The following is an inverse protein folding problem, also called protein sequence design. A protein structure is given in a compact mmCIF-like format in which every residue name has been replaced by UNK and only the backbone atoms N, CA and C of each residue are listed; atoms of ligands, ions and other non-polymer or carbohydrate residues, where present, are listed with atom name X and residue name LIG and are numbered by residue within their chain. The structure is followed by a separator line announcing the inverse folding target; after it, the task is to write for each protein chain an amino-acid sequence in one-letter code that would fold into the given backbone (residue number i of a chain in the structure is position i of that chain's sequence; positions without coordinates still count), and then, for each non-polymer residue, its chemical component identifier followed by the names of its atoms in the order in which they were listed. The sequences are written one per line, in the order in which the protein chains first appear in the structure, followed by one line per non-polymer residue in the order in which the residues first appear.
data_IF_222556761099
#
_entry.id   IF_222556761099
#
_cell.length_a   1.000
_cell.length_b   1.000
_cell.length_c   1.000
_cell.angle_alpha   90.00
_cell.angle_beta   90.00
_cell.angle_gamma   90.00
#
_symmetry.space_group_name_H-M   'P 1'
#
loop_
_entity.id
_entity.type
_entity.pdbx_description
1 polymer ?
#
# COMPACT_ATOMS: atom_id res chain seq x y z
N UNK A 1 4.78 -64.31 3.98
CA UNK A 1 5.87 -63.57 3.39
C UNK A 1 4.56 -62.33 3.64
N UNK A 2 5.20 -61.21 4.61
CA UNK A 2 4.47 -60.00 5.08
C UNK A 2 5.39 -58.91 4.98
N UNK A 3 4.52 -57.80 3.71
CA UNK A 3 4.79 -56.27 3.93
C UNK A 3 5.90 -55.77 3.86
N UNK A 4 5.95 -55.39 2.25
CA UNK A 4 6.86 -54.71 2.05
C UNK A 4 6.48 -52.91 1.25
N UNK A 5 4.97 -52.50 1.74
CA UNK A 5 4.84 -51.11 1.41
C UNK A 5 5.11 -49.92 2.03
N UNK A 6 5.94 -49.73 2.74
CA UNK A 6 6.20 -48.72 3.68
C UNK A 6 7.08 -47.91 3.50
N UNK A 7 7.98 -47.86 2.34
CA UNK A 7 9.32 -47.27 1.42
C UNK A 7 8.78 -45.65 0.65
N UNK A 8 7.77 -46.43 -0.04
CA UNK A 8 7.05 -45.52 -1.02
C UNK A 8 6.81 -44.39 -0.74
N UNK A 9 6.02 -44.19 0.35
CA UNK A 9 4.95 -43.08 1.08
C UNK A 9 5.66 -42.43 1.44
N UNK A 10 7.16 -42.37 2.09
CA UNK A 10 7.93 -41.52 2.50
C UNK A 10 8.54 -40.23 1.76
N UNK A 11 8.73 -40.93 0.50
CA UNK A 11 9.50 -40.32 -0.32
C UNK A 11 8.21 -38.76 -1.37
N UNK A 12 7.37 -38.97 -1.24
CA UNK A 12 6.36 -37.99 -2.00
C UNK A 12 6.24 -37.13 -0.78
N UNK A 13 5.88 -37.22 0.33
CA UNK A 13 5.54 -36.38 1.80
C UNK A 13 6.73 -35.13 2.40
N UNK A 14 8.34 -35.56 1.89
CA UNK A 14 9.71 -35.04 2.30
C UNK A 14 9.16 -33.93 0.83
N UNK A 15 8.77 -33.83 -0.52
CA UNK A 15 9.12 -33.02 -1.71
C UNK A 15 8.17 -32.31 -1.53
N UNK A 16 6.98 -32.28 -0.78
CA UNK A 16 5.77 -31.23 -0.28
C UNK A 16 6.39 -30.44 0.48
N UNK A 17 7.58 -30.56 1.32
CA UNK A 17 8.11 -29.51 2.40
C UNK A 17 8.75 -28.43 1.68
N UNK A 18 9.56 -29.15 0.72
CA UNK A 18 10.69 -27.88 0.48
C UNK A 18 9.86 -27.24 -1.09
N UNK A 19 9.00 -27.02 -1.08
CA UNK A 19 8.16 -25.94 -1.59
C UNK A 19 7.48 -24.76 -0.72
N UNK A 20 7.89 -25.04 0.63
CA UNK A 20 7.23 -23.85 1.12
C UNK A 20 8.38 -22.38 1.34
N UNK A 21 7.98 -21.62 0.26
CA UNK A 21 8.09 -20.35 -0.04
C UNK A 21 8.90 -19.74 0.51
N UNK A 22 9.37 -19.11 -0.59
CA UNK A 22 9.85 -16.88 -0.31
C UNK A 22 8.97 -16.25 0.24
N UNK A 23 8.14 -16.66 0.94
CA UNK A 23 7.33 -15.33 1.64
C UNK A 23 7.49 -14.65 1.78
N UNK A 24 6.74 -13.27 1.37
CA UNK A 24 7.19 -11.78 1.02
C UNK A 24 6.37 -11.21 2.45
N UNK A 25 6.46 -10.10 2.72
CA UNK A 25 6.56 -9.33 4.43
C UNK A 25 6.20 -8.30 4.31
N UNK A 26 4.20 -7.69 5.15
CA UNK A 26 3.67 -6.76 4.70
C UNK A 26 4.10 -6.20 6.32
N UNK A 27 4.32 -5.38 6.69
CA UNK A 27 4.07 -4.57 8.19
C UNK A 27 3.42 -3.61 8.07
N UNK A 28 2.56 -3.48 9.03
CA UNK A 28 1.79 -2.45 8.92
C UNK A 28 1.58 -1.69 10.42
N UNK A 29 1.98 -0.36 10.58
CA UNK A 29 2.42 0.47 11.94
C UNK A 29 0.90 1.85 12.00
N UNK A 30 0.13 1.91 13.15
CA UNK A 30 -0.62 2.91 12.90
C UNK A 30 -0.10 3.77 14.61
N UNK A 31 -0.72 5.06 14.33
CA UNK A 31 -0.17 5.80 15.67
C UNK A 31 -1.35 4.68 16.73
N UNK A 32 -0.86 5.06 17.78
CA UNK A 32 -1.50 4.12 19.22
C UNK A 32 -3.13 5.42 19.03
N UNK A 33 -4.23 4.67 19.66
CA UNK A 33 -5.57 5.03 19.58
C UNK A 33 -6.01 6.23 18.43
N UNK A 34 -5.38 5.33 17.23
CA UNK A 34 -5.62 6.08 15.85
C UNK A 34 -7.02 5.83 15.40
N UNK A 35 -7.63 7.62 15.87
CA UNK A 35 -9.59 6.80 15.60
C UNK A 35 -9.81 7.92 14.01
N UNK A 36 -9.41 7.27 12.84
CA UNK A 36 -10.02 7.86 11.56
C UNK A 36 -11.73 8.17 11.34
N UNK A 37 -11.63 9.40 11.38
CA UNK A 37 -13.42 9.60 11.02
C UNK A 37 -13.49 9.91 9.66
N UNK A 38 -14.29 8.84 8.79
CA UNK A 38 -14.92 8.97 7.72
C UNK A 38 -14.90 10.21 6.61
N UNK A 39 -13.39 10.25 6.26
CA UNK A 39 -13.03 11.36 5.52
C UNK A 39 -12.44 10.60 4.25
N UNK A 40 -12.28 11.93 3.12
CA UNK A 40 -11.92 11.82 2.12
C UNK A 40 -10.61 11.48 1.89
N UNK A 41 -10.37 10.28 1.53
CA UNK A 41 -8.86 10.21 1.15
C UNK A 41 -8.14 10.47 -0.48
N UNK A 42 -7.69 11.55 -0.64
CA UNK A 42 -6.42 11.38 -1.86
C UNK A 42 -5.31 10.80 -2.06
N UNK A 43 -5.13 10.05 -3.19
CA UNK A 43 -3.91 9.46 -3.45
C UNK A 43 -3.24 10.11 -4.65
N UNK A 44 -1.67 10.11 -3.88
CA UNK A 44 -1.24 10.68 -4.91
C UNK A 44 -0.09 9.91 -5.76
N UNK A 45 0.52 9.94 -6.87
CA UNK A 45 1.16 9.19 -7.27
C UNK A 45 2.21 8.44 -6.56
N UNK A 46 2.53 7.04 -6.51
CA UNK A 46 3.88 6.85 -5.54
C UNK A 46 5.18 6.79 -6.29
N UNK A 47 6.00 8.12 -5.63
CA UNK A 47 7.56 7.89 -5.82
C UNK A 47 8.47 6.54 -6.39
N UNK A 48 8.72 6.30 -7.26
CA UNK A 48 9.77 4.96 -7.78
C UNK A 48 10.76 5.75 -9.05
N UNK A 49 11.25 5.17 -9.29
CA UNK A 49 12.70 5.38 -10.59
C UNK A 49 12.11 5.17 -12.16
N UNK A 50 11.19 4.28 -11.92
CA UNK A 50 10.13 4.25 -12.88
C UNK A 50 8.61 4.69 -12.73
N UNK A 51 8.28 5.71 -13.08
CA UNK A 51 7.00 6.67 -13.01
C UNK A 51 5.88 5.33 -12.93
N UNK A 52 5.81 5.03 -13.96
CA UNK A 52 4.55 4.01 -14.60
C UNK A 52 4.86 3.14 -13.11
N UNK A 53 5.29 2.16 -12.17
CA UNK A 53 5.19 1.58 -11.75
C UNK A 53 4.72 1.98 -10.27
N UNK A 54 4.99 3.51 -10.09
CA UNK A 54 4.39 4.45 -9.13
C UNK A 54 2.77 4.47 -9.34
N UNK A 55 2.57 4.87 -10.53
CA UNK A 55 1.35 4.91 -11.13
C UNK A 55 0.58 3.29 -11.17
N UNK A 56 0.86 2.65 -11.19
CA UNK A 56 0.10 1.28 -11.37
C UNK A 56 -0.40 0.71 -9.73
N UNK A 57 1.14 0.70 -8.70
CA UNK A 57 0.62 0.66 -7.43
C UNK A 57 -0.39 1.63 -6.89
N UNK A 58 -0.22 2.59 -7.13
CA UNK A 58 -1.19 3.81 -6.89
C UNK A 58 -2.75 3.72 -7.48
N UNK A 59 -2.69 3.26 -8.46
CA UNK A 59 -4.09 3.01 -8.91
C UNK A 59 -4.49 1.55 -8.57
N UNK A 60 -4.19 0.73 -8.33
CA UNK A 60 -4.47 -0.50 -7.63
C UNK A 60 -4.90 -0.39 -6.15
N UNK A 61 -3.93 0.55 -4.99
CA UNK A 61 -4.93 0.63 -4.22
C UNK A 61 -5.70 1.88 -4.16
N UNK A 62 -5.88 2.57 -4.90
CA UNK A 62 -6.67 3.10 -5.42
C UNK A 62 -8.34 2.46 -5.42
N UNK A 63 -8.18 1.73 -6.53
CA UNK A 63 -9.14 0.72 -7.15
C UNK A 63 -9.44 -0.19 -5.89
N UNK A 64 -8.63 -0.87 -4.93
CA UNK A 64 -8.97 -1.60 -3.64
C UNK A 64 -9.59 -0.84 -2.71
N UNK A 65 -9.69 0.38 -2.41
CA UNK A 65 -10.10 1.15 -0.90
C UNK A 65 -11.38 1.77 -1.50
N UNK A 66 -11.08 2.23 -2.79
CA UNK A 66 -12.88 2.57 -3.11
C UNK A 66 -13.79 1.10 -3.67
N UNK A 67 -13.65 -0.07 -3.38
CA UNK A 67 -14.39 -1.30 -3.67
C UNK A 67 -14.25 -1.80 -2.12
N UNK A 68 -13.70 -1.49 -1.26
CA UNK A 68 -13.74 -1.60 0.39
C UNK A 68 -14.67 -0.40 0.63
N UNK A 69 -15.07 0.53 -0.27
CA UNK A 69 -16.24 1.52 0.43
C UNK A 69 -15.78 2.74 1.28
N UNK A 70 -14.26 2.69 0.65
CA UNK A 70 -13.55 4.15 1.38
C UNK A 70 -14.11 5.21 0.61
N UNK A 71 -14.12 6.53 0.47
CA UNK A 71 -14.47 7.82 -0.19
C UNK A 71 -13.20 8.09 -0.77
N UNK A 72 -12.91 7.98 -1.78
CA UNK A 72 -11.60 8.29 -2.67
C UNK A 72 -11.52 9.21 -3.75
N UNK A 73 -10.21 9.80 -3.74
CA UNK A 73 -9.85 10.59 -4.74
C UNK A 73 -8.70 10.15 -5.78
N UNK A 74 -9.02 9.61 -6.65
CA UNK A 74 -8.38 9.00 -7.33
C UNK A 74 -7.00 9.84 -7.58
N UNK A 75 -5.69 9.47 -8.24
CA UNK A 75 -4.63 9.99 -8.61
C UNK A 75 -4.73 10.68 -9.65
N UNK A 76 -5.33 10.84 -10.62
CA UNK A 76 -5.48 11.18 -11.71
C UNK A 76 -6.13 12.57 -11.84
N UNK A 77 -7.84 12.33 -10.70
CA UNK A 77 -8.50 13.11 -10.43
C UNK A 77 -7.31 14.68 -9.60
N UNK A 78 -6.67 13.95 -8.41
CA UNK A 78 -5.44 14.34 -7.51
C UNK A 78 -4.83 15.15 -8.18
N UNK A 79 -3.84 14.78 -9.54
CA UNK A 79 -3.03 15.49 -10.59
C UNK A 79 -3.47 16.85 -11.27
N UNK A 80 -4.54 16.32 -11.49
CA UNK A 80 -5.64 17.54 -12.38
C UNK A 80 -5.55 18.55 -11.59
N UNK A 81 -6.23 18.29 -10.37
CA UNK A 81 -6.31 19.53 -9.13
C UNK A 81 -5.17 20.27 -8.74
N UNK A 82 -3.97 19.59 -8.84
CA UNK A 82 -3.16 20.07 -8.63
C UNK A 82 -1.82 20.45 -9.42
N UNK A 83 -1.94 20.46 -10.48
CA UNK A 83 -1.69 20.64 -12.08
C UNK A 83 -2.31 22.18 -11.74
N UNK A 84 -3.59 22.21 -12.10
CA UNK A 84 -4.64 23.48 -12.14
C UNK A 84 -4.39 24.96 -10.87
N UNK A 85 -3.26 24.44 -10.34
CA UNK A 85 -2.76 25.20 -8.80
C UNK A 85 -1.53 25.64 -8.51
N UNK A 86 -0.63 24.64 -9.94
CA UNK A 86 0.97 25.21 -9.84
C UNK A 86 1.85 24.41 -8.63
N UNK A 87 0.82 23.47 -8.23
CA UNK A 87 1.18 22.74 -6.86
C UNK A 87 2.02 21.71 -7.34
N UNK A 88 3.54 21.40 -6.58
CA UNK A 88 4.49 20.68 -7.14
C UNK A 88 4.51 19.28 -5.85
N UNK A 89 4.08 18.23 -6.13
CA UNK A 89 4.12 16.89 -5.11
C UNK A 89 5.04 15.26 -5.75
N UNK A 90 5.13 16.08 -6.74
CA UNK A 90 6.11 14.76 -7.17
C UNK A 90 7.65 14.43 -6.72
N UNK A 91 8.41 15.71 -6.27
CA UNK A 91 9.45 15.65 -5.83
C UNK A 91 9.79 15.78 -4.58
N UNK A 92 8.87 16.11 -3.62
CA UNK A 92 9.67 16.49 -2.34
C UNK A 92 9.11 16.03 -1.32
N UNK A 93 10.14 15.30 -0.42
CA UNK A 93 10.03 14.73 0.58
C UNK A 93 9.26 14.81 1.14
N UNK A 94 8.55 16.18 1.38
CA UNK A 94 7.28 16.26 2.37
C UNK A 94 6.85 17.52 1.85
N UNK A 95 5.87 17.01 0.89
CA UNK A 95 4.51 18.48 0.27
C UNK A 95 3.89 19.33 1.38
N UNK A 96 3.55 20.06 0.85
CA UNK A 96 2.61 20.95 2.11
C UNK A 96 1.33 20.38 1.85
N UNK A 97 0.82 18.92 2.56
CA UNK A 97 -0.01 18.25 2.48
C UNK A 97 -1.57 19.26 3.05
N UNK A 98 -1.02 20.52 3.59
CA UNK A 98 -2.04 21.35 4.00
C UNK A 98 -2.71 21.74 2.95
N UNK A 99 -1.98 22.76 2.19
CA UNK A 99 -2.01 22.48 0.94
C UNK A 99 -2.84 21.78 0.12
N UNK A 100 -2.57 20.86 -0.35
CA UNK A 100 -2.94 19.67 -0.85
C UNK A 100 -4.41 19.35 -0.55
N UNK A 101 -4.50 19.20 0.78
CA UNK A 101 -6.05 19.16 1.16
C UNK A 101 -7.24 19.83 1.36
N UNK A 102 -6.41 21.23 1.42
CA UNK A 102 -7.37 22.59 1.12
C UNK A 102 -7.97 22.36 -0.16
N UNK A 103 -7.22 22.21 -1.43
CA UNK A 103 -7.20 22.32 -2.86
C UNK A 103 -8.03 21.47 -3.19
N UNK A 104 -7.67 19.98 -2.52
CA UNK A 104 -8.32 18.71 -3.39
C UNK A 104 -9.79 18.78 -2.70
N UNK A 105 -9.83 19.58 -1.40
CA UNK A 105 -10.64 18.74 -0.25
C UNK A 105 -10.58 17.50 0.05
N UNK A 106 -9.39 17.12 0.25
CA UNK A 106 -9.33 16.05 1.59
C UNK A 106 -8.50 15.62 2.98
N UNK A 107 -9.19 14.69 3.91
CA UNK A 107 -8.44 14.92 4.65
C UNK A 107 -7.52 14.21 5.31
N UNK A 108 -7.56 13.15 4.35
CA UNK A 108 -6.21 12.06 4.48
C UNK A 108 -5.30 12.10 2.82
N UNK A 109 -4.27 12.06 2.79
CA UNK A 109 -3.43 12.07 1.71
C UNK A 109 -2.53 10.44 1.67
N UNK A 110 -2.85 9.39 0.63
CA UNK A 110 -1.86 8.16 0.63
C UNK A 110 -0.72 8.68 -0.43
N UNK A 111 0.33 8.81 0.52
CA UNK A 111 1.70 8.67 -0.49
C UNK A 111 2.29 7.52 -0.68
N UNK A 112 3.38 7.31 -1.18
CA UNK A 112 4.47 6.08 -0.80
C UNK A 112 5.26 6.44 -1.69
N UNK A 113 6.70 5.82 -1.17
CA UNK A 113 7.87 5.47 -2.27
C UNK A 113 8.11 4.09 -2.67
N UNK A 114 8.79 3.89 -3.64
CA UNK A 114 9.08 2.38 -3.97
C UNK A 114 10.67 2.47 -4.18
N UNK A 115 11.37 1.90 -3.36
CA UNK A 115 12.80 1.67 -3.50
C UNK A 115 13.00 0.19 -3.95
N UNK A 116 14.44 0.01 -3.84
CA UNK A 116 14.64 -1.11 -4.78
C UNK A 116 14.46 -2.51 -4.05
N UNK A 117 14.24 -2.46 -2.50
CA UNK A 117 14.18 -3.67 -1.76
C UNK A 117 12.91 -3.43 -0.61
N UNK A 118 11.98 -2.33 -1.07
CA UNK A 118 11.00 -2.12 -0.19
C UNK A 118 9.83 -1.12 -0.76
N UNK A 119 8.70 -0.89 -0.51
CA UNK A 119 7.53 -0.43 -0.98
C UNK A 119 6.83 0.26 0.34
N UNK A 120 6.92 1.30 0.79
CA UNK A 120 6.41 1.88 1.57
C UNK A 120 5.25 2.88 1.11
N UNK A 121 3.85 2.68 1.91
CA UNK A 121 2.65 3.47 1.87
C UNK A 121 2.44 4.26 3.45
N UNK A 122 1.98 5.59 2.60
CA UNK A 122 1.75 6.60 4.19
C UNK A 122 0.28 7.15 4.33
N UNK A 123 -0.65 6.98 5.26
CA UNK A 123 -1.20 7.83 4.99
C UNK A 123 -0.97 8.57 6.13
N UNK A 124 -1.03 10.35 5.49
CA UNK A 124 -1.14 11.37 6.03
C UNK A 124 -2.51 12.36 6.54
N UNK A 125 -2.33 12.77 7.65
CA UNK A 125 -3.43 13.79 8.05
C UNK A 125 -3.05 15.23 6.83
N UNK A 126 -4.10 15.13 6.54
CA UNK A 126 -3.83 16.97 5.17
C UNK A 126 -3.51 17.91 6.46
N UNK A 127 -4.02 17.86 7.59
CA UNK A 127 -4.05 19.25 7.74
C UNK A 127 -2.98 19.31 8.95
N UNK A 128 -2.42 18.48 9.43
CA UNK A 128 -0.90 18.24 10.22
C UNK A 128 -0.06 18.32 9.62
N UNK A 129 -0.07 17.58 8.36
CA UNK A 129 1.15 16.56 7.74
C UNK A 129 1.67 15.29 8.92
N UNK A 130 0.82 15.29 9.47
CA UNK A 130 1.38 13.78 10.58
C UNK A 130 1.02 11.99 10.02
N UNK A 131 1.69 11.77 9.99
CA UNK A 131 1.67 10.22 9.71
C UNK A 131 1.24 9.79 10.58
N UNK A 132 -0.33 8.91 9.97
CA UNK A 132 -1.16 7.82 10.63
C UNK A 132 -0.84 6.45 10.80
N UNK A 133 -0.94 6.25 9.49
CA UNK A 133 -0.28 4.87 9.32
C UNK A 133 0.45 4.63 8.14
N UNK A 134 1.39 3.76 8.22
CA UNK A 134 2.76 3.29 7.55
C UNK A 134 2.78 1.79 7.50
N UNK A 135 2.71 1.52 5.89
CA UNK A 135 2.49 0.55 5.24
C UNK A 135 3.87 -0.22 4.79
N UNK A 136 4.86 -1.30 5.15
CA UNK A 136 5.74 -1.48 4.52
C UNK A 136 5.98 -2.71 3.76
N UNK A 137 5.72 -2.55 2.70
CA UNK A 137 6.15 -4.23 1.60
C UNK A 137 7.67 -4.71 1.24
N UNK A 138 8.23 -5.70 1.83
CA UNK A 138 9.31 -5.63 1.93
C UNK A 138 9.30 -7.09 0.70
N UNK A 139 9.49 -7.59 -0.11
CA UNK A 139 9.22 -8.48 -1.17
C UNK A 139 10.79 -9.61 -0.98
N UNK A 140 10.78 -10.76 -1.22
CA UNK A 140 12.06 -11.73 -0.82
C UNK A 140 12.96 -11.79 -2.09
N UNK A 141 12.62 -11.24 -2.99
CA UNK A 141 13.52 -10.83 -4.13
C UNK A 141 13.42 -9.57 -4.78
N UNK A 142 14.77 -8.66 -5.11
CA UNK A 142 14.96 -7.55 -5.55
C UNK A 142 13.55 -6.84 -6.18
N UNK A 143 12.70 -5.69 -5.78
CA UNK A 143 11.51 -5.10 -7.03
C UNK A 143 11.36 -5.28 -7.89
N UNK A 144 12.69 -5.12 -8.72
CA UNK A 144 12.40 -5.31 -10.11
C UNK A 144 12.05 -6.51 -10.58
N UNK A 145 11.59 -7.20 -9.73
CA UNK A 145 10.92 -8.66 -9.83
C UNK A 145 9.48 -9.31 -9.71
N UNK A 146 8.86 -8.20 -9.01
CA UNK A 146 7.78 -8.57 -8.14
C UNK A 146 6.84 -7.32 -9.44
N UNK A 147 5.41 -7.83 -9.41
CA UNK A 147 4.45 -7.18 -10.27
C UNK A 147 4.24 -6.13 -9.58
N UNK A 148 4.14 -4.91 -10.33
CA UNK A 148 3.13 -3.59 -9.51
C UNK A 148 2.14 -3.60 -9.05
N UNK A 149 1.55 -4.54 -9.52
CA UNK A 149 0.02 -5.16 -9.33
C UNK A 149 0.05 -5.86 -8.05
N UNK A 150 0.93 -6.54 -7.87
CA UNK A 150 1.02 -7.31 -7.12
C UNK A 150 1.89 -6.54 -5.21
N UNK A 151 2.58 -5.38 -5.81
CA UNK A 151 3.25 -4.31 -4.82
C UNK A 151 1.80 -3.56 -4.31
N UNK A 152 1.26 -3.27 -5.23
CA UNK A 152 -0.39 -2.35 -5.13
C UNK A 152 -1.17 -3.55 -4.27
N UNK A 153 -1.32 -4.50 -4.31
CA UNK A 153 -2.67 -5.39 -3.73
C UNK A 153 -1.92 -5.81 -2.55
N UNK A 154 -0.81 -6.37 -2.02
CA UNK A 154 -0.54 -6.66 -0.74
C UNK A 154 -0.16 -4.93 0.14
N UNK A 155 -0.20 -4.19 -0.44
CA UNK A 155 -0.11 -3.04 0.44
C UNK A 155 -1.59 -2.52 0.60
N UNK A 156 -2.56 -2.41 -0.35
CA UNK A 156 -3.78 -2.02 -0.30
C UNK A 156 -4.71 -3.04 0.97
N UNK A 157 -4.31 -4.39 0.49
CA UNK A 157 -4.91 -5.24 2.25
C UNK A 157 -4.55 -4.94 2.70
N UNK A 158 -3.26 -4.63 3.74
CA UNK A 158 -2.86 -3.80 4.95
C UNK A 158 -3.34 -2.85 4.99
N UNK A 159 -3.34 -2.13 3.99
CA UNK A 159 -3.72 -0.42 4.49
C UNK A 159 -5.16 -0.45 4.71
N UNK A 160 -6.09 -1.17 3.84
CA UNK A 160 -7.06 -1.21 4.32
C UNK A 160 -7.93 -1.82 5.44
N UNK A 161 -7.17 -3.50 5.95
CA UNK A 161 -7.87 -3.37 6.90
C UNK A 161 -7.11 -2.75 7.92
N UNK A 162 -6.33 -2.10 8.22
CA UNK A 162 -5.82 -1.14 9.36
C UNK A 162 -7.07 -0.06 9.04
N UNK A 163 -7.05 0.77 8.20
CA UNK A 163 -8.05 1.90 7.84
C UNK A 163 -9.33 1.20 8.68
N UNK A 164 -10.10 0.25 8.15
CA UNK A 164 -11.28 -0.12 8.35
C UNK A 164 -11.37 -0.53 10.45
N UNK A 165 -10.33 -0.88 10.98
CA UNK A 165 -10.31 -0.96 12.36
C UNK A 165 -9.99 0.01 13.07
N UNK A 166 -9.32 1.29 12.20
CA UNK A 166 -9.42 2.62 12.74
C UNK A 166 -11.05 3.46 12.70
N UNK A 167 -11.35 2.77 11.80
CA UNK A 167 -12.88 3.31 11.71
C UNK A 167 -13.98 2.71 12.80
N UNK A 168 -13.85 1.61 12.49
CA UNK A 168 -14.52 0.91 13.13
C UNK A 168 -14.90 0.98 15.03
N UNK A 169 -14.01 1.34 15.62
CA UNK A 169 -13.52 1.88 17.29
C UNK A 169 -14.46 2.96 17.66
N UNK A 170 -15.62 3.39 16.81
CA UNK A 170 -16.76 4.13 17.29
C UNK A 170 -17.29 3.75 18.51
#
# INVERSE_FOLDING_TARGET
MKRKYYLLGSSLITLVFLLTSCASSVKSYSKPDLRIEKGRLGILPFSSNIPEVGNVVSDTIGAHLLASGFNIVDRTHMARLLEEKDISYLEVDSPDYKKIGDITNVRFVLVGNIAFSSATARVVDASTGETLIITIFQPNKIIGSASAVDIGDSLAKSLGKKLTRSTELR
#
